data_IF_126655322074
#
_entry.id   IF_126655322074
#
_cell.length_a   1.000
_cell.length_b   1.000
_cell.length_c   1.000
_cell.angle_alpha   90.00
_cell.angle_beta   90.00
_cell.angle_gamma   90.00
#
_symmetry.space_group_name_H-M   'P 1'
#
loop_
_entity.id
_entity.type
_entity.pdbx_description
1 polymer ?
#
# COMPACT_ATOMS: atom_id res chain seq x y z
N UNK A 1 -20.16 -16.20 8.06
CA UNK A 1 -20.94 -15.54 6.96
C UNK A 1 -20.14 -16.31 5.66
N UNK A 2 -21.35 -16.30 4.54
CA UNK A 2 -21.07 -17.37 3.14
C UNK A 2 -20.78 -16.53 2.37
N UNK A 3 -19.59 -16.14 1.69
CA UNK A 3 -19.11 -15.18 0.78
C UNK A 3 -19.72 -14.58 -0.22
N UNK A 4 -20.68 -15.51 -0.58
CA UNK A 4 -21.78 -15.82 -1.75
C UNK A 4 -22.87 -14.77 -1.44
N UNK A 5 -23.12 -14.21 -0.47
CA UNK A 5 -24.47 -13.05 -0.35
C UNK A 5 -24.16 -11.74 -0.48
N UNK A 6 -24.04 -11.09 -1.49
CA UNK A 6 -24.14 -9.79 -1.80
C UNK A 6 -25.12 -8.69 -1.34
N UNK A 7 -25.83 -8.90 -0.55
CA UNK A 7 -26.84 -7.87 0.17
C UNK A 7 -26.30 -7.29 1.99
N UNK A 8 -25.35 -7.85 2.41
CA UNK A 8 -25.12 -7.67 3.74
C UNK A 8 -23.94 -6.62 3.76
N UNK A 9 -24.34 -5.76 5.00
CA UNK A 9 -23.22 -4.91 4.62
C UNK A 9 -22.15 -5.65 5.83
N UNK A 10 -20.80 -5.48 5.41
CA UNK A 10 -19.87 -6.05 5.62
C UNK A 10 -19.58 -5.38 7.60
N UNK A 11 -19.01 -6.70 8.47
CA UNK A 11 -18.63 -6.48 9.48
C UNK A 11 -17.30 -6.23 9.75
N UNK A 12 -16.86 -5.40 10.30
CA UNK A 12 -15.59 -5.34 11.17
C UNK A 12 -15.17 -5.14 12.25
N UNK A 13 -13.46 -6.00 12.60
CA UNK A 13 -13.00 -5.37 13.92
C UNK A 13 -12.34 -4.15 14.25
N UNK A 14 -12.22 -3.55 14.85
CA UNK A 14 -11.35 -1.97 14.95
C UNK A 14 -10.63 -2.25 16.01
N UNK A 15 -9.13 -1.91 15.59
CA UNK A 15 -7.94 -1.79 16.14
C UNK A 15 -6.84 -2.26 15.48
N UNK A 16 -5.67 -1.86 15.75
CA UNK A 16 -4.31 -1.92 15.01
C UNK A 16 -3.47 -3.18 16.16
N UNK A 17 -2.82 -4.13 15.63
CA UNK A 17 -1.61 -5.00 16.08
C UNK A 17 -2.82 -5.79 17.10
N UNK A 18 -3.90 -5.94 17.25
CA UNK A 18 -4.76 -6.59 18.20
C UNK A 18 -4.84 -7.79 18.27
N UNK A 19 -5.14 -8.63 18.79
CA UNK A 19 -5.38 -10.10 19.25
C UNK A 19 -7.27 -10.48 18.77
N UNK A 20 -7.66 -10.30 17.47
CA UNK A 20 -8.43 -11.07 17.17
C UNK A 20 -9.17 -11.89 16.98
N UNK A 21 -10.20 -11.87 17.58
CA UNK A 21 -10.81 -13.35 17.64
C UNK A 21 -12.24 -13.35 16.69
N UNK A 22 -12.66 -14.40 15.75
CA UNK A 22 -14.10 -14.43 14.64
C UNK A 22 -14.68 -15.53 14.54
N UNK A 23 -15.66 -16.21 14.18
CA UNK A 23 -16.19 -17.12 13.27
C UNK A 23 -17.44 -17.14 12.84
N UNK A 24 -17.41 -17.56 11.51
CA UNK A 24 -18.40 -17.50 10.93
C UNK A 24 -19.66 -18.82 10.86
N UNK A 25 -19.19 -19.61 11.66
CA UNK A 25 -20.16 -20.29 12.16
C UNK A 25 -19.75 -20.27 13.83
N UNK A 26 -20.98 -20.40 15.12
CA UNK A 26 -21.16 -20.31 16.19
C UNK A 26 -20.44 -21.75 16.72
N UNK A 27 -19.52 -21.09 17.74
CA UNK A 27 -18.87 -22.68 17.83
C UNK A 27 -17.45 -23.14 17.40
N UNK A 28 -17.32 -22.37 16.21
CA UNK A 28 -16.26 -23.25 14.87
C UNK A 28 -14.93 -22.78 15.63
N UNK A 29 -14.97 -22.03 16.59
CA UNK A 29 -13.45 -21.52 17.23
C UNK A 29 -13.33 -22.29 18.35
N UNK A 30 -12.18 -22.58 18.39
CA UNK A 30 -12.03 -23.94 19.84
C UNK A 30 -11.49 -22.90 21.07
N UNK A 31 -12.32 -23.11 22.24
CA UNK A 31 -12.06 -22.85 23.60
C UNK A 31 -11.21 -23.14 24.33
N UNK A 32 -9.99 -22.23 24.68
CA UNK A 32 -8.54 -22.81 25.65
C UNK A 32 -7.44 -23.34 25.18
N UNK A 33 -7.58 -23.75 23.72
CA UNK A 33 -6.47 -24.29 23.32
C UNK A 33 -6.26 -24.07 21.91
N UNK A 34 -5.25 -23.50 21.38
CA UNK A 34 -4.99 -23.46 19.66
C UNK A 34 -5.05 -25.06 18.70
N UNK A 35 -4.95 -25.60 19.63
CA UNK A 35 -4.89 -26.92 18.37
C UNK A 35 -5.58 -28.41 18.85
N UNK A 36 -6.81 -28.22 19.15
CA UNK A 36 -7.45 -29.76 19.66
C UNK A 36 -7.32 -30.34 18.98
N UNK A 37 -6.95 -31.61 19.77
CA UNK A 37 -6.81 -32.95 19.00
C UNK A 37 -7.50 -33.51 17.54
N UNK A 38 -9.52 -32.86 18.35
CA UNK A 38 -10.31 -32.82 17.11
C UNK A 38 -11.26 -30.78 17.26
N UNK A 39 -10.73 -30.52 16.11
CA UNK A 39 -11.83 -29.02 16.08
C UNK A 39 -13.08 -29.23 16.33
N UNK A 40 -13.64 -28.39 15.85
CA UNK A 40 -15.06 -27.86 16.05
C UNK A 40 -15.39 -28.56 14.39
N UNK A 41 -16.59 -29.31 14.35
CA UNK A 41 -17.29 -29.22 12.94
C UNK A 41 -16.12 -30.25 12.05
N UNK A 42 -15.64 -30.80 12.58
CA UNK A 42 -14.12 -31.56 11.68
C UNK A 42 -13.12 -30.64 10.65
N UNK A 43 -12.96 -29.63 11.55
CA UNK A 43 -12.01 -28.25 10.90
C UNK A 43 -10.82 -28.63 11.52
N UNK A 44 -9.85 -28.36 10.34
CA UNK A 44 -8.63 -28.73 9.65
C UNK A 44 -7.79 -27.32 10.82
N UNK A 45 -6.93 -27.26 11.61
CA UNK A 45 -6.23 -26.61 12.58
C UNK A 45 -5.06 -26.10 11.68
N UNK A 46 -5.01 -25.14 11.38
CA UNK A 46 -3.54 -24.17 10.77
C UNK A 46 -2.92 -23.01 11.22
N UNK A 47 -1.60 -23.10 11.13
CA UNK A 47 -1.03 -21.81 11.42
C UNK A 47 -0.61 -21.19 10.46
N UNK A 48 -0.65 -20.23 10.44
CA UNK A 48 -0.19 -18.64 9.87
C UNK A 48 0.61 -18.14 10.55
N UNK A 49 1.86 -18.35 9.92
CA UNK A 49 2.84 -17.27 11.01
C UNK A 49 3.93 -16.48 9.83
N UNK A 50 3.37 -15.02 10.54
CA UNK A 50 4.28 -13.76 9.26
C UNK A 50 5.25 -13.36 9.66
N UNK A 51 6.21 -13.93 11.06
CA UNK A 51 7.22 -13.42 11.60
C UNK A 51 8.44 -14.55 12.53
N UNK A 52 7.59 -15.82 12.55
CA UNK A 52 8.38 -16.65 13.17
C UNK A 52 10.09 -16.83 13.03
N UNK A 53 10.71 -16.87 14.06
CA UNK A 53 11.95 -16.54 13.93
C UNK A 53 13.00 -15.16 13.76
N UNK A 54 11.85 -13.87 12.45
CA UNK A 54 12.32 -13.08 11.81
C UNK A 54 12.19 -11.77 12.77
N UNK A 55 11.40 -11.80 14.38
CA UNK A 55 11.42 -10.79 15.08
C UNK A 55 11.13 -11.16 16.16
N UNK A 56 11.61 -10.26 17.51
CA UNK A 56 11.06 -10.49 18.96
C UNK A 56 9.81 -11.61 19.19
N UNK A 57 9.32 -11.88 20.17
CA UNK A 57 8.37 -12.78 20.39
C UNK A 57 7.28 -11.92 20.74
N UNK A 58 7.47 -10.73 21.53
CA UNK A 58 6.52 -9.97 21.34
C UNK A 58 5.75 -9.18 20.39
N UNK A 59 7.02 -8.91 19.48
CA UNK A 59 5.97 -8.70 18.34
C UNK A 59 5.72 -9.53 17.05
N UNK A 60 5.67 -10.83 17.56
CA UNK A 60 5.56 -12.09 16.60
C UNK A 60 4.19 -11.79 16.27
N UNK A 61 3.79 -12.10 14.90
CA UNK A 61 2.62 -11.87 14.40
C UNK A 61 2.03 -13.39 14.01
N UNK A 62 1.32 -13.88 13.81
CA UNK A 62 0.51 -15.01 13.79
C UNK A 62 -0.70 -15.13 13.94
N UNK A 63 -1.63 -16.13 13.39
CA UNK A 63 -3.09 -16.45 12.96
C UNK A 63 -3.57 -18.01 13.07
N UNK A 64 -3.90 -18.53 13.96
CA UNK A 64 -4.33 -19.99 14.52
C UNK A 64 -5.82 -19.69 13.35
N UNK A 65 -5.96 -20.48 12.45
CA UNK A 65 -6.70 -20.81 11.17
C UNK A 65 -7.98 -22.12 11.60
N UNK A 66 -8.98 -22.32 11.60
CA UNK A 66 -9.73 -23.59 11.49
C UNK A 66 -10.55 -23.50 10.18
N UNK A 67 -9.79 -24.47 9.50
CA UNK A 67 -10.32 -24.50 7.91
C UNK A 67 -10.65 -25.68 7.55
N UNK A 68 -11.73 -26.07 6.20
CA UNK A 68 -12.70 -26.97 5.63
C UNK A 68 -11.63 -27.88 4.77
N UNK A 69 -10.62 -27.14 4.32
CA UNK A 69 -9.42 -28.03 3.73
C UNK A 69 -8.19 -27.63 4.17
N UNK A 70 -7.14 -28.04 4.42
CA UNK A 70 -5.64 -27.79 4.64
C UNK A 70 -5.04 -27.28 3.83
N UNK A 71 -4.25 -26.41 3.53
CA UNK A 71 -3.23 -25.44 2.56
C UNK A 71 -2.33 -26.33 2.29
N UNK A 72 -1.76 -27.84 2.80
CA UNK A 72 -0.93 -28.53 2.16
C UNK A 72 -2.02 -29.16 1.26
N UNK A 73 -2.76 -29.74 0.84
CA UNK A 73 -3.89 -30.25 -0.06
C UNK A 73 -3.74 -29.43 -1.30
N UNK A 74 -2.71 -30.00 -2.19
CA UNK A 74 -2.22 -28.88 -3.25
C UNK A 74 -1.69 -29.86 -4.05
N UNK A 75 -2.20 -29.72 -5.72
CA UNK A 75 -0.84 -30.29 -6.55
C UNK A 75 0.66 -29.79 -6.82
N UNK A 76 1.72 -30.25 -7.46
CA UNK A 76 2.82 -29.14 -7.51
C UNK A 76 2.42 -27.66 -8.31
N UNK A 77 3.20 -27.08 -8.09
CA UNK A 77 2.47 -25.56 -8.71
C UNK A 77 3.46 -25.72 -10.20
N UNK A 78 3.24 -25.10 -11.02
CA UNK A 78 3.76 -24.86 -12.89
C UNK A 78 4.02 -23.69 -12.70
N UNK A 79 5.00 -23.19 -13.35
CA UNK A 79 5.77 -21.89 -13.69
C UNK A 79 4.80 -21.32 -14.40
N UNK A 80 4.40 -19.80 -14.55
CA UNK A 80 3.55 -19.02 -15.53
C UNK A 80 4.80 -18.46 -16.15
N UNK A 81 4.31 -17.84 -17.55
CA UNK A 81 5.72 -17.50 -18.08
C UNK A 81 5.67 -15.77 -17.75
N UNK A 82 4.90 -15.11 -17.42
CA UNK A 82 4.56 -13.80 -16.75
C UNK A 82 5.26 -13.70 -15.36
N UNK A 83 6.36 -12.64 -15.73
CA UNK A 83 6.86 -12.43 -14.58
C UNK A 83 6.95 -11.07 -13.70
N UNK A 84 6.44 -11.13 -12.33
CA UNK A 84 6.13 -10.04 -11.67
C UNK A 84 7.26 -9.27 -10.49
N UNK A 85 8.29 -9.69 -10.46
CA UNK A 85 9.51 -9.46 -10.38
C UNK A 85 9.51 -7.93 -10.72
N UNK A 86 9.80 -6.98 -10.04
CA UNK A 86 10.35 -5.65 -10.28
C UNK A 86 10.67 -5.65 -11.99
N UNK A 87 9.96 -6.43 -13.02
CA UNK A 87 10.24 -6.45 -14.03
C UNK A 87 11.92 -6.93 -14.62
N UNK A 88 12.36 -6.79 -15.68
CA UNK A 88 13.49 -6.30 -16.13
C UNK A 88 13.69 -4.83 -15.54
N UNK A 89 14.59 -4.73 -14.48
CA UNK A 89 14.98 -3.38 -14.10
C UNK A 89 15.72 -2.50 -15.32
N UNK A 90 15.19 -1.29 -15.47
CA UNK A 90 15.90 -0.66 -16.87
C UNK A 90 17.67 -0.22 -16.22
N UNK A 91 17.73 0.94 -17.14
CA UNK A 91 19.03 1.47 -16.75
C UNK A 91 19.20 2.86 -15.48
N UNK A 92 19.95 2.39 -14.39
CA UNK A 92 19.87 3.54 -13.22
C UNK A 92 19.71 5.00 -14.01
N UNK A 93 19.38 5.53 -13.42
CA UNK A 93 19.17 7.29 -13.82
C UNK A 93 18.70 8.21 -12.00
N UNK A 94 20.06 9.05 -11.83
CA UNK A 94 19.61 10.13 -10.87
C UNK A 94 18.74 11.03 -11.46
N UNK A 95 18.37 10.91 -12.62
CA UNK A 95 17.13 12.24 -12.97
C UNK A 95 16.07 11.91 -12.51
N UNK A 96 14.81 13.03 -12.58
CA UNK A 96 13.56 13.02 -12.01
C UNK A 96 12.68 12.42 -12.86
N UNK A 97 11.91 11.49 -12.49
CA UNK A 97 10.90 10.78 -13.08
C UNK A 97 9.23 11.17 -12.86
N UNK A 98 8.56 11.07 -14.00
CA UNK A 98 7.25 11.17 -13.58
C UNK A 98 6.31 10.79 -15.06
N UNK A 99 5.40 10.15 -14.31
CA UNK A 99 4.42 9.77 -15.27
C UNK A 99 2.55 9.93 -15.24
N UNK A 100 2.22 10.33 -16.64
CA UNK A 100 1.20 10.13 -16.53
C UNK A 100 -0.09 8.92 -16.04
N UNK A 101 -0.90 9.28 -15.85
CA UNK A 101 -1.65 8.09 -15.33
C UNK A 101 -1.96 6.77 -16.54
N UNK A 102 -2.11 5.44 -15.92
CA UNK A 102 -1.90 4.38 -16.51
C UNK A 102 -3.00 4.30 -17.44
N UNK A 103 -3.37 4.14 -18.67
CA UNK A 103 -4.20 4.09 -19.63
C UNK A 103 -5.10 2.73 -18.76
N UNK A 104 -6.72 2.94 -19.15
CA UNK A 104 -7.06 1.74 -18.57
C UNK A 104 -7.55 0.53 -19.54
N UNK A 105 -7.29 -0.76 -18.66
CA UNK A 105 -7.61 -1.50 -20.33
C UNK A 105 -8.67 -1.63 -21.13
N UNK A 106 -9.07 -1.84 -22.41
CA UNK A 106 -9.39 -2.35 -23.40
C UNK A 106 -9.91 -3.92 -23.19
N UNK A 107 -9.25 -4.77 -23.26
CA UNK A 107 -9.38 -6.06 -23.11
C UNK A 107 -9.16 -6.38 -21.50
N UNK A 108 -10.08 -7.67 -21.65
CA UNK A 108 -10.58 -8.72 -19.86
C UNK A 108 -9.26 -8.44 -19.83
N UNK A 109 -8.65 -7.74 -18.16
CA UNK A 109 -7.80 -7.49 -17.43
C UNK A 109 -8.04 -7.59 -15.90
N UNK A 110 -7.76 -8.29 -15.52
CA UNK A 110 -7.88 -8.64 -13.83
C UNK A 110 -6.61 -8.62 -13.06
N UNK A 111 -6.80 -8.17 -12.09
CA UNK A 111 -5.77 -7.48 -10.51
C UNK A 111 -4.71 -7.72 -11.06
N UNK A 112 -4.26 -9.22 -11.15
CA UNK A 112 -2.81 -9.77 -11.49
C UNK A 112 -2.68 -9.14 -13.11
N UNK A 113 -2.84 -9.50 -13.78
CA UNK A 113 -2.44 -9.49 -15.17
C UNK A 113 -2.43 -7.71 -15.41
N UNK A 114 -2.99 -6.94 -14.71
CA UNK A 114 -3.22 -5.28 -14.90
C UNK A 114 -2.04 -4.84 -14.07
N UNK A 115 -1.01 -5.72 -13.15
CA UNK A 115 -0.16 -5.01 -12.49
C UNK A 115 0.66 -5.09 -13.43
N UNK A 116 1.62 -3.86 -13.00
CA UNK A 116 2.85 -3.05 -13.91
C UNK A 116 4.22 -3.04 -12.60
N UNK A 117 5.14 -3.36 -12.91
CA UNK A 117 5.98 -2.83 -12.53
C UNK A 117 6.54 -1.97 -12.60
N UNK A 118 6.77 -0.21 -11.39
CA UNK A 118 7.18 0.44 -11.87
C UNK A 118 8.78 0.89 -11.43
N UNK A 119 9.36 0.33 -10.48
CA UNK A 119 10.00 0.17 -9.89
C UNK A 119 10.68 -0.91 -8.47
N UNK A 120 11.86 -0.61 -8.31
CA UNK A 120 12.21 -2.08 -7.51
C UNK A 120 13.59 -1.32 -6.85
N UNK A 121 13.63 -2.07 -5.42
CA UNK A 121 15.28 -2.26 -4.98
C UNK A 121 15.80 -3.19 -4.46
N UNK A 122 15.55 -4.40 -4.33
CA UNK A 122 15.68 -5.42 -4.37
C UNK A 122 14.71 -6.40 -4.49
N UNK A 123 14.93 -8.21 -4.82
CA UNK A 123 14.21 -8.71 -4.78
C UNK A 123 13.74 -9.32 -3.42
N UNK A 124 12.84 -10.68 -3.30
CA UNK A 124 12.52 -11.41 -2.13
C UNK A 124 13.64 -12.43 -1.61
N UNK A 125 14.45 -12.58 -2.26
CA UNK A 125 15.67 -13.22 -1.82
C UNK A 125 16.58 -12.62 -0.36
N UNK A 126 16.27 -11.49 -0.28
CA UNK A 126 16.35 -10.44 1.09
C UNK A 126 15.34 -9.34 1.51
N UNK A 127 15.21 -10.14 3.11
CA UNK A 127 13.95 -9.67 3.97
C UNK A 127 14.11 -8.00 4.01
N UNK A 128 14.52 -7.80 3.07
CA UNK A 128 14.64 -6.02 3.09
C UNK A 128 14.11 -5.00 1.25
N UNK A 129 13.60 -4.09 1.56
CA UNK A 129 13.92 -3.31 0.13
C UNK A 129 12.08 -3.54 -0.04
N UNK A 130 11.75 -3.15 -1.19
CA UNK A 130 10.39 -2.68 -1.76
C UNK A 130 10.30 -3.01 -3.39
N UNK A 131 9.12 -3.45 -4.20
CA UNK A 131 8.86 -3.00 -4.88
C UNK A 131 7.96 -2.77 -5.39
N UNK A 132 7.54 -1.60 -6.15
CA UNK A 132 6.15 -0.17 -6.50
C UNK A 132 5.70 -0.89 -7.86
N UNK A 133 4.15 -0.98 -7.94
CA UNK A 133 3.60 -1.47 -8.92
C UNK A 133 2.35 -0.18 -9.18
N UNK A 134 2.05 -0.24 -10.31
CA UNK A 134 0.46 0.24 -10.53
C UNK A 134 -0.17 -0.79 -11.14
N UNK A 135 -1.07 -0.47 -10.99
CA UNK A 135 -2.51 -1.73 -11.17
C UNK A 135 -3.27 -1.17 -12.18
N UNK A 136 -4.00 -1.79 -13.29
CA UNK A 136 -5.55 -1.33 -13.72
C UNK A 136 -5.68 -2.97 -14.12
N UNK A 137 -7.58 -2.65 -13.69
CA UNK A 137 -7.86 -3.75 -14.57
C UNK A 137 -9.62 -3.35 -14.68
N UNK A 138 -10.00 -4.26 -15.61
CA UNK A 138 -11.65 -3.90 -15.49
C UNK A 138 -12.50 -5.38 -15.99
N UNK A 139 -11.68 -6.12 -15.20
CA UNK A 139 -12.15 -7.86 -14.91
C UNK A 139 -12.27 -8.32 -13.83
N UNK A 140 -13.15 -8.43 -13.06
CA UNK A 140 -12.64 -9.07 -11.45
C UNK A 140 -11.72 -10.50 -11.66
N UNK A 141 -11.53 -10.97 -10.63
CA UNK A 141 -10.34 -12.29 -10.61
C UNK A 141 -11.33 -13.41 -10.40
N UNK A 142 -11.30 -14.65 -11.55
CA UNK A 142 -11.68 -15.94 -11.11
C UNK A 142 -10.63 -16.98 -10.60
N UNK A 143 -9.18 -16.77 -10.34
CA UNK A 143 -8.55 -17.09 -9.66
C UNK A 143 -8.23 -16.47 -7.97
N UNK A 144 -7.79 -17.20 -7.58
CA UNK A 144 -7.19 -16.59 -5.81
C UNK A 144 -5.70 -16.66 -6.34
N UNK A 145 -4.91 -15.48 -5.55
CA UNK A 145 -3.60 -15.39 -5.51
C UNK A 145 -3.17 -14.83 -4.20
N UNK A 146 -1.60 -15.39 -3.78
CA UNK A 146 -0.46 -14.92 -2.77
C UNK A 146 0.44 -14.93 -2.81
N UNK A 147 0.88 -13.88 -2.04
CA UNK A 147 1.97 -13.10 -2.73
C UNK A 147 3.34 -14.13 -1.37
N UNK A 148 3.84 -14.54 -1.88
CA UNK A 148 4.90 -15.12 -1.15
C UNK A 148 6.14 -14.79 -0.62
N UNK A 149 6.65 -13.46 -1.80
CA UNK A 149 7.83 -12.66 -1.77
C UNK A 149 7.50 -11.30 -0.58
N UNK A 150 6.34 -10.48 -0.57
CA UNK A 150 6.51 -9.77 0.48
C UNK A 150 4.93 -9.14 0.77
N UNK A 151 4.60 -8.81 1.60
CA UNK A 151 3.77 -7.78 2.11
C UNK A 151 2.61 -6.76 1.10
N UNK A 152 1.67 -6.48 0.99
CA UNK A 152 0.90 -6.14 0.18
C UNK A 152 0.61 -4.80 0.57
N UNK A 153 0.65 -3.43 0.22
CA UNK A 153 -0.04 -1.97 0.44
C UNK A 153 -0.40 -2.10 -0.22
N UNK A 154 -1.74 -1.79 -0.79
CA UNK A 154 -2.50 -1.17 -1.60
C UNK A 154 -3.38 -0.48 -1.78
N UNK A 155 -2.95 1.12 -2.56
CA UNK A 155 -3.79 2.26 -2.47
C UNK A 155 -4.49 2.23 -3.90
N UNK A 156 -5.93 2.41 -3.84
CA UNK A 156 -7.05 2.10 -4.71
C UNK A 156 -7.38 3.91 -5.26
N UNK A 157 -7.21 4.22 -6.59
CA UNK A 157 -7.31 5.39 -7.02
C UNK A 157 -8.48 5.78 -7.98
N UNK A 158 -8.88 4.81 -8.48
CA UNK A 158 -10.45 4.34 -9.30
C UNK A 158 -10.58 2.91 -8.96
N UNK A 159 -12.18 3.06 -8.70
CA UNK A 159 -12.85 2.26 -8.56
C UNK A 159 -12.63 1.81 -7.21
N UNK A 160 -13.72 1.02 -6.62
CA UNK A 160 -13.49 0.08 -5.40
C UNK A 160 -13.50 -0.84 -5.25
N UNK A 161 -12.81 -1.50 -4.60
CA UNK A 161 -12.89 -2.99 -5.07
C UNK A 161 -13.56 -3.82 -3.84
N UNK A 162 -13.80 -5.01 -4.04
CA UNK A 162 -13.90 -6.49 -3.38
C UNK A 162 -12.79 -7.19 -2.97
N UNK A 163 -12.05 -7.56 -1.61
CA UNK A 163 -11.38 -8.49 -1.54
C UNK A 163 -11.52 -9.26 -0.50
N UNK A 164 -11.96 -10.45 -1.24
CA UNK A 164 -12.33 -11.77 -0.41
C UNK A 164 -11.18 -12.27 -0.09
N UNK A 165 -11.16 -12.65 0.67
CA UNK A 165 -9.43 -13.19 2.10
C UNK A 165 -9.98 -14.43 2.14
N UNK A 166 -9.12 -15.36 2.78
CA UNK A 166 -9.13 -16.46 3.40
C UNK A 166 -9.49 -16.48 4.74
N UNK A 167 -9.64 -15.23 5.35
CA UNK A 167 -9.58 -14.40 6.70
C UNK A 167 -10.56 -13.50 6.62
N UNK A 168 -11.26 -13.22 5.44
CA UNK A 168 -12.78 -12.60 5.48
C UNK A 168 -12.44 -11.73 4.77
N UNK A 169 -13.92 -10.77 4.35
CA UNK A 169 -13.46 -10.05 2.95
C UNK A 169 -13.54 -8.36 3.50
N UNK A 170 -12.75 -7.60 2.96
CA UNK A 170 -12.58 -6.64 2.89
C UNK A 170 -13.02 -4.97 1.27
N UNK A 171 -14.37 -4.22 1.51
CA UNK A 171 -14.18 -3.63 0.79
C UNK A 171 -13.24 -2.35 0.92
N UNK A 172 -12.78 -1.21 -0.46
CA UNK A 172 -11.74 -0.27 -0.24
C UNK A 172 -12.44 0.37 -1.24
N UNK A 173 -12.08 1.71 -1.05
CA UNK A 173 -12.28 2.71 -2.24
C UNK A 173 -11.34 3.83 -2.57
N UNK A 174 -11.09 4.68 -3.08
CA UNK A 174 -10.35 5.62 -3.01
C UNK A 174 -10.09 6.51 -2.01
N UNK A 175 -9.19 6.74 -1.76
CA UNK A 175 -8.87 7.43 -0.71
C UNK A 175 -8.80 6.30 1.06
N UNK A 176 -8.84 5.30 0.74
CA UNK A 176 -8.75 4.29 2.18
C UNK A 176 -7.25 3.60 1.27
N UNK A 177 -6.36 2.57 1.96
CA UNK A 177 -5.43 1.44 2.14
C UNK A 177 -6.34 -0.06 2.33
N UNK A 178 -5.51 -0.48 1.72
CA UNK A 178 -5.58 -2.28 2.53
C UNK A 178 -4.15 -3.00 2.52
N UNK A 179 -3.82 -3.63 3.63
CA UNK A 179 -2.50 -4.35 3.64
C UNK A 179 -2.93 -5.64 4.06
N UNK A 180 -2.30 -5.89 3.07
CA UNK A 180 -2.73 -8.17 3.07
C UNK A 180 -1.27 -8.62 3.17
N UNK A 181 -0.91 -9.77 4.48
CA UNK A 181 -0.08 -9.94 4.89
C UNK A 181 0.58 -11.29 3.91
N UNK A 182 1.92 -10.99 3.99
CA UNK A 182 2.77 -11.97 2.78
C UNK A 182 1.89 -13.71 3.40
N UNK A 183 1.69 -14.21 2.32
CA UNK A 183 1.35 -15.29 2.45
C UNK A 183 -0.30 -15.63 2.15
N UNK A 184 -1.05 -14.39 2.68
CA UNK A 184 -2.34 -14.41 2.78
C UNK A 184 -3.11 -14.87 1.63
N UNK A 185 -3.77 -16.09 1.20
CA UNK A 185 -4.53 -15.53 0.01
C UNK A 185 -6.14 -14.80 0.07
N UNK A 186 -6.29 -14.49 -1.03
CA UNK A 186 -7.26 -13.68 -1.35
C UNK A 186 -7.39 -13.35 -3.10
N UNK A 187 -8.42 -12.88 -3.46
CA UNK A 187 -9.36 -12.47 -4.48
C UNK A 187 -9.49 -11.23 -4.77
N UNK A 188 -9.58 -10.18 -5.86
CA UNK A 188 -9.81 -8.98 -6.05
C UNK A 188 -11.12 -9.12 -6.95
N UNK A 189 -12.17 -8.50 -6.56
CA UNK A 189 -13.34 -8.35 -7.11
C UNK A 189 -13.65 -7.03 -7.82
N UNK A 190 -13.85 -6.16 -8.57
CA UNK A 190 -14.55 -4.99 -9.24
C UNK A 190 -15.77 -4.49 -8.45
N UNK A 191 -16.30 -3.71 -8.07
CA UNK A 191 -17.72 -3.09 -7.80
C UNK A 191 -17.79 -2.39 -8.73
N UNK A 192 -17.25 -1.51 -9.63
CA UNK A 192 -17.14 -0.42 -10.17
C UNK A 192 -16.95 -1.30 -11.78
N UNK A 193 -17.05 -0.81 -12.75
CA UNK A 193 -16.84 -1.46 -13.98
C UNK A 193 -15.31 -1.07 -14.56
N UNK A 194 -14.09 -0.67 -13.46
CA UNK A 194 -12.34 -0.32 -13.89
C UNK A 194 -12.04 0.04 -12.45
N UNK A 195 -10.76 -0.45 -12.19
CA UNK A 195 -10.42 0.38 -11.16
C UNK A 195 -8.56 0.07 -12.13
N UNK A 196 -7.74 1.78 -10.93
CA UNK A 196 -6.66 1.81 -11.40
C UNK A 196 -6.33 2.25 -9.79
N UNK A 197 -4.75 1.93 -9.45
CA UNK A 197 -4.04 2.24 -8.34
C UNK A 197 -2.51 2.07 -8.28
N UNK A 198 -2.14 2.01 -7.24
CA UNK A 198 -0.33 1.71 -6.57
C UNK A 198 -0.73 0.49 -5.80
N UNK A 199 0.42 0.02 -5.55
CA UNK A 199 1.03 -1.04 -4.45
C UNK A 199 2.21 -1.34 -4.31
N UNK A 200 2.82 -1.33 -2.98
CA UNK A 200 3.73 -1.41 -2.93
C UNK A 200 3.91 -2.68 -2.01
N UNK A 201 4.82 -3.46 -2.62
CA UNK A 201 5.34 -4.75 -1.85
C UNK A 201 6.51 -4.79 -1.34
N UNK A 202 6.37 -5.05 0.43
CA UNK A 202 7.76 -5.15 1.25
C UNK A 202 7.93 -5.84 1.46
N UNK A 203 9.62 -6.50 1.38
CA UNK A 203 9.80 -7.34 1.56
C UNK A 203 10.65 -7.52 3.06
N UNK A 204 10.27 -6.49 3.63
CA UNK A 204 11.40 -6.25 4.71
C UNK A 204 10.09 -6.45 6.13
N UNK A 205 10.57 -5.82 7.23
CA UNK A 205 9.44 -6.17 8.55
C UNK A 205 8.07 -5.56 8.22
N UNK A 206 6.92 -6.19 8.87
CA UNK A 206 5.84 -6.10 8.42
C UNK A 206 5.46 -4.23 9.20
N UNK A 207 4.52 -3.30 8.24
CA UNK A 207 3.92 -2.45 8.25
C UNK A 207 3.43 -2.38 9.76
N UNK A 208 3.64 -1.45 10.58
CA UNK A 208 3.36 -0.77 12.09
C UNK A 208 2.71 0.88 12.02
N UNK A 209 2.60 1.12 12.82
CA UNK A 209 2.10 2.43 13.39
C UNK A 209 3.61 3.13 13.79
N UNK A 210 3.79 4.77 12.98
CA UNK A 210 5.25 4.86 13.70
C UNK A 210 5.25 5.66 14.68
N UNK A 211 6.26 6.05 15.63
CA UNK A 211 6.37 6.36 16.63
C UNK A 211 5.88 7.69 16.40
N UNK A 212 4.87 7.99 17.80
CA UNK A 212 4.05 9.30 18.00
C UNK A 212 5.04 11.06 17.98
N UNK A 213 5.94 10.62 18.64
CA UNK A 213 6.97 11.88 18.63
C UNK A 213 6.75 12.76 19.86
N UNK A 214 6.87 14.29 19.02
CA UNK A 214 6.36 15.54 19.94
C UNK A 214 5.00 15.51 19.77
N UNK A 215 4.51 14.82 18.43
CA UNK A 215 2.83 15.19 18.67
C UNK A 215 2.09 14.52 20.28
N UNK A 216 2.81 13.42 20.65
CA UNK A 216 1.78 12.87 21.63
C UNK A 216 1.02 11.36 20.98
N UNK A 217 0.04 11.17 22.00
CA UNK A 217 -1.00 10.06 22.04
C UNK A 217 -2.00 10.38 21.05
N UNK A 218 -1.98 11.50 20.49
CA UNK A 218 -3.65 12.05 19.87
C UNK A 218 -3.46 12.47 18.57
N UNK A 219 -2.13 12.51 18.06
CA UNK A 219 -1.93 12.55 16.65
C UNK A 219 -1.80 11.61 16.00
N UNK A 220 -1.98 11.50 14.39
CA UNK A 220 -1.33 10.37 13.36
C UNK A 220 -2.55 9.62 13.08
N UNK A 221 -2.25 8.69 12.37
CA UNK A 221 -3.42 7.66 12.47
C UNK A 221 -4.17 6.50 13.76
N UNK A 222 -4.90 6.63 14.18
CA UNK A 222 -5.40 6.47 15.38
C UNK A 222 -5.25 5.05 15.34
N UNK A 223 -5.01 4.02 16.22
CA UNK A 223 -5.00 2.23 16.00
C UNK A 223 -6.62 1.87 15.81
N UNK A 224 -7.77 2.94 16.32
CA UNK A 224 -8.85 2.07 16.56
C UNK A 224 -9.78 2.81 14.81
N UNK A 225 -9.01 3.43 14.34
CA UNK A 225 -9.92 3.83 12.66
C UNK A 225 -9.37 2.22 11.64
N UNK A 226 -8.50 1.40 12.17
CA UNK A 226 -8.25 0.23 11.44
C UNK A 226 -9.13 -0.66 11.64
N UNK A 227 -9.09 -1.42 10.37
CA UNK A 227 -10.54 -2.34 10.53
C UNK A 227 -9.92 -3.89 9.94
N UNK A 228 -10.52 -4.90 10.37
CA UNK A 228 -9.91 -5.94 10.43
C UNK A 228 -11.06 -6.62 9.74
N UNK A 229 -11.46 -7.55 9.02
CA UNK A 229 -12.44 -8.64 8.11
C UNK A 229 -13.14 -9.44 9.43
N UNK A 230 -13.80 -9.75 9.56
CA UNK A 230 -14.71 -11.11 10.47
C UNK A 230 -14.37 -11.83 9.57
N UNK A 231 -14.21 -13.31 10.10
CA UNK A 231 -14.26 -14.40 9.31
C UNK A 231 -15.74 -14.76 8.21
N UNK A 232 -15.44 -15.17 6.91
CA UNK A 232 -16.17 -14.98 5.96
C UNK A 232 -15.72 -16.17 5.56
N UNK A 233 -15.98 -17.27 4.77
CA UNK A 233 -15.43 -18.73 4.48
C UNK A 233 -16.69 -18.87 2.73
N UNK A 234 -15.66 -19.67 2.23
CA UNK A 234 -16.46 -20.74 0.73
C UNK A 234 -16.58 -21.95 1.09
N UNK A 235 -17.50 -22.57 0.94
CA UNK A 235 -17.32 -24.37 0.95
C UNK A 235 -18.09 -24.46 -0.56
N UNK A 236 -17.22 -24.37 -1.17
CA UNK A 236 -17.38 -24.44 -2.88
C UNK A 236 -15.97 -25.73 -3.57
N UNK A 237 -16.78 -26.80 -3.55
CA UNK A 237 -15.94 -28.06 -4.35
C UNK A 237 -16.26 -28.03 -5.85
N UNK A 238 -15.27 -26.78 -6.14
CA UNK A 238 -14.99 -26.97 -7.82
C UNK A 238 -13.61 -26.27 -7.94
N UNK A 239 -13.36 -26.89 -9.29
CA UNK A 239 -12.27 -26.53 -10.02
C UNK A 239 -11.88 -24.95 -9.59
N UNK A 240 -10.69 -24.38 -8.85
CA UNK A 240 -10.09 -23.11 -8.50
C UNK A 240 -8.73 -23.00 -8.69
N UNK A 241 -7.96 -21.98 -9.80
CA UNK A 241 -6.77 -21.87 -9.88
C UNK A 241 -6.08 -20.93 -8.55
N UNK A 242 -5.16 -21.54 -8.41
CA UNK A 242 -4.60 -20.99 -7.17
C UNK A 242 -3.11 -20.63 -7.46
N UNK A 243 -2.96 -19.08 -7.46
CA UNK A 243 -1.56 -18.37 -7.99
C UNK A 243 -0.79 -17.62 -7.04
N UNK A 244 0.50 -18.14 -7.10
CA UNK A 244 1.66 -17.86 -6.14
C UNK A 244 2.70 -17.19 -6.63
N UNK A 245 3.13 -15.95 -6.13
CA UNK A 245 3.97 -15.61 -6.53
C UNK A 245 5.18 -15.49 -5.57
N UNK A 246 6.33 -16.41 -6.29
CA UNK A 246 7.61 -16.56 -5.81
C UNK A 246 8.92 -15.90 -5.66
N UNK A 247 9.42 -15.36 -5.48
CA UNK A 247 10.73 -14.52 -6.20
C UNK A 247 10.26 -14.23 -7.34
N UNK A 248 9.51 -13.21 -7.45
CA UNK A 248 8.98 -12.64 -8.68
C UNK A 248 8.37 -13.67 -9.85
N UNK A 249 8.37 -14.48 -9.52
CA UNK A 249 8.09 -15.45 -10.52
C UNK A 249 6.04 -15.28 -10.15
N UNK A 250 5.92 -16.15 -11.14
CA UNK A 250 4.39 -16.53 -10.91
C UNK A 250 4.35 -17.87 -11.58
N UNK A 251 3.65 -18.95 -10.28
CA UNK A 251 3.20 -20.10 -10.31
C UNK A 251 1.63 -20.51 -10.41
N UNK A 252 1.67 -21.29 -10.71
CA UNK A 252 -0.07 -21.81 -10.65
C UNK A 252 -0.29 -23.40 -10.18
N UNK A 253 -1.09 -23.58 -9.76
CA UNK A 253 -1.71 -25.32 -9.42
C UNK A 253 -3.78 -24.87 -9.25
N UNK A 254 -3.92 -25.98 -10.04
CA UNK A 254 -5.23 -26.38 -9.61
C UNK A 254 -5.99 -27.27 -8.93
N UNK A 255 -6.67 -26.34 -8.07
CA UNK A 255 -7.66 -27.03 -6.60
C UNK A 255 -8.89 -27.74 -7.22
N UNK A 256 -9.36 -28.66 -6.31
CA UNK A 256 -10.61 -29.07 -6.19
C UNK A 256 -11.88 -27.82 -5.50
N UNK A 257 -11.23 -27.04 -4.75
CA UNK A 257 -11.93 -26.03 -3.99
C UNK A 257 -11.71 -25.09 -3.59
N UNK A 258 -12.16 -23.92 -3.20
CA UNK A 258 -11.96 -22.86 -2.95
C UNK A 258 -10.54 -22.78 -1.88
N UNK A 259 -10.09 -22.44 -1.96
CA UNK A 259 -8.83 -22.23 -0.52
C UNK A 259 -9.49 -20.87 -0.02
N UNK A 260 -10.17 -20.27 -0.17
CA UNK A 260 -11.15 -19.55 1.03
C UNK A 260 -11.85 -19.99 1.85
N UNK A 261 -11.53 -21.14 2.65
CA UNK A 261 -12.18 -21.59 3.52
C UNK A 261 -11.78 -21.55 4.60
N UNK A 262 -11.53 -20.86 5.33
CA UNK A 262 -11.45 -20.59 6.89
C UNK A 262 -12.31 -19.69 7.74
N UNK A 263 -13.45 -21.29 7.99
CA UNK A 263 -14.39 -20.86 8.72
C UNK A 263 -14.25 -20.00 9.91
N UNK A 264 -13.36 -20.33 11.24
CA UNK A 264 -12.82 -18.96 12.68
C UNK A 264 -11.24 -19.15 12.61
N UNK A 265 -11.37 -17.96 13.29
CA UNK A 265 -9.59 -17.56 13.38
C UNK A 265 -9.60 -16.86 14.12
N UNK A 266 -8.18 -16.44 14.78
CA UNK A 266 -8.13 -15.84 15.81
C UNK A 266 -6.17 -15.49 15.87
N UNK A 267 -6.19 -14.11 15.98
CA UNK A 267 -4.43 -14.13 15.89
C UNK A 267 -4.12 -12.48 15.65
N UNK A 268 -3.03 -11.93 15.19
CA UNK A 268 -2.82 -10.50 15.09
C UNK A 268 -2.07 -10.47 12.76
N UNK A 269 -1.91 -11.66 12.60
CA UNK A 269 -1.31 -11.28 11.46
C UNK A 269 -2.54 -11.58 10.46
N UNK A 270 -3.18 -10.80 10.14
CA UNK A 270 -4.46 -10.31 9.74
C UNK A 270 -4.44 -9.31 8.74
N UNK A 271 -5.26 -9.19 7.44
CA UNK A 271 -5.50 -8.23 6.52
C UNK A 271 -6.10 -6.82 7.39
N UNK A 272 -5.78 -5.91 7.25
CA UNK A 272 -6.72 -4.39 7.27
C UNK A 272 -6.93 -3.33 6.44
N UNK A 273 -7.66 -2.54 6.79
CA UNK A 273 -8.00 -1.69 6.05
C UNK A 273 -7.85 -0.20 6.62
N UNK A 274 -7.17 0.70 6.45
CA UNK A 274 -7.40 2.54 6.90
C UNK A 274 -8.17 3.39 5.78
N UNK A 275 -8.94 4.43 6.72
CA UNK A 275 -9.39 5.46 5.45
C UNK A 275 -8.72 6.31 5.85
N UNK A 276 -8.10 7.35 5.08
CA UNK A 276 -6.71 8.18 5.00
C UNK A 276 -7.49 9.02 5.39
N UNK A 277 -8.89 9.76 5.19
CA UNK A 277 -9.69 10.81 5.67
C UNK A 277 -9.45 11.06 6.83
N UNK A 278 -9.00 10.11 8.22
CA UNK A 278 -9.26 10.08 9.63
C UNK A 278 -7.84 10.74 9.91
N UNK A 279 -6.89 10.64 9.51
CA UNK A 279 -5.79 11.20 9.72
C UNK A 279 -5.64 12.22 10.32
N UNK A 280 -5.47 12.37 11.80
CA UNK A 280 -5.37 13.69 12.33
C UNK A 280 -3.94 14.44 11.98
N UNK A 281 -4.13 15.22 10.72
CA UNK A 281 -2.74 16.06 10.30
C UNK A 281 -2.42 16.98 11.39
N UNK A 282 -1.35 17.15 11.29
CA UNK A 282 -0.70 18.42 11.70
C UNK A 282 0.15 18.80 10.78
N UNK A 283 -0.37 20.24 10.11
CA UNK A 283 0.43 20.88 9.31
C UNK A 283 0.96 22.29 9.25
N UNK A 284 1.03 22.94 10.98
CA UNK A 284 0.96 24.16 11.61
C UNK A 284 1.61 23.80 12.57
N UNK A 285 2.77 24.98 12.16
CA UNK A 285 3.58 25.36 13.79
C UNK A 285 3.36 27.03 13.42
N UNK A 286 3.70 27.70 14.66
CA UNK A 286 4.11 29.17 14.91
C UNK A 286 4.52 29.98 13.53
N UNK A 287 6.20 29.19 12.80
CA UNK A 287 6.75 29.33 11.90
C UNK A 287 7.22 28.28 11.51
N UNK A 288 8.08 27.67 10.13
CA UNK A 288 8.73 27.25 9.58
C UNK A 288 7.24 25.86 8.90
N UNK A 289 7.56 24.69 8.76
CA UNK A 289 6.67 23.16 8.29
C UNK A 289 7.23 22.66 9.16
N UNK A 290 6.55 21.76 10.26
CA UNK A 290 6.37 20.82 10.80
C UNK A 290 7.40 19.37 9.56
N UNK A 291 8.42 18.50 10.23
CA UNK A 291 9.29 17.43 9.40
C UNK A 291 8.20 16.67 8.62
N UNK A 292 7.93 16.12 7.52
CA UNK A 292 6.98 15.66 6.93
C UNK A 292 7.16 14.00 7.11
N UNK A 293 7.89 14.13 8.16
CA UNK A 293 8.10 12.06 8.32
C UNK A 293 6.65 12.71 9.93
N UNK A 294 6.42 13.24 9.98
CA UNK A 294 4.90 13.51 10.91
C UNK A 294 3.44 13.26 9.92
N UNK A 295 3.95 12.77 8.48
CA UNK A 295 2.47 12.49 7.86
C UNK A 295 2.31 11.07 7.75
N UNK A 296 3.24 10.52 8.65
CA UNK A 296 3.53 8.89 8.15
C UNK A 296 2.43 8.21 8.89
N UNK A 297 1.45 7.21 7.68
CA UNK A 297 0.73 5.95 8.28
C UNK A 297 1.42 5.34 8.87
N UNK A 298 1.76 4.86 8.29
CA UNK A 298 2.52 3.27 8.23
C UNK A 298 4.12 3.02 8.11
N UNK A 299 4.87 2.82 9.08
CA UNK A 299 6.39 2.15 8.77
C UNK A 299 6.48 0.82 8.83
N UNK A 300 7.42 -0.12 7.75
CA UNK A 300 8.53 -0.84 7.67
C UNK A 300 9.64 -0.59 8.62
N UNK A 301 9.82 -0.61 9.94
CA UNK A 301 11.62 -0.45 10.00
C UNK A 301 12.81 -1.61 9.55
N UNK A 302 13.74 -1.10 9.34
CA UNK A 302 14.80 -1.72 8.88
C UNK A 302 15.76 -2.39 10.25
N UNK A 303 16.62 -3.50 10.17
CA UNK A 303 17.88 -3.50 11.59
C UNK A 303 18.53 -2.28 11.82
N UNK A 304 18.46 -1.39 11.22
CA UNK A 304 19.12 -0.39 12.11
C UNK A 304 18.21 0.80 12.20
N UNK A 305 18.13 1.28 13.79
CA UNK A 305 17.61 1.92 14.31
C UNK A 305 17.09 3.25 13.51
N UNK A 306 16.04 3.45 13.33
CA UNK A 306 15.64 4.62 13.07
C UNK A 306 15.35 4.93 11.17
N UNK A 307 16.05 3.52 10.68
CA UNK A 307 16.27 3.88 9.37
C UNK A 307 14.46 3.01 8.78
N UNK A 308 14.11 3.73 7.68
CA UNK A 308 12.90 3.20 7.55
C UNK A 308 13.41 1.66 6.34
N UNK A 309 12.47 1.03 6.03
CA UNK A 309 12.89 0.04 4.68
C UNK A 309 11.25 0.37 3.86
N UNK A 310 10.17 0.74 4.22
CA UNK A 310 9.03 1.04 3.58
C UNK A 310 8.33 2.59 4.78
N UNK A 311 8.46 4.10 4.53
CA UNK A 311 6.92 4.64 5.12
C UNK A 311 6.53 5.33 3.99
N UNK A 312 4.65 5.12 4.69
CA UNK A 312 3.50 5.33 3.77
C UNK A 312 3.31 6.94 4.24
N UNK A 313 3.72 7.52 3.84
CA UNK A 313 3.34 8.92 4.03
C UNK A 313 2.55 9.58 2.77
N UNK A 314 1.55 10.38 3.76
CA UNK A 314 0.26 10.86 2.97
C UNK A 314 0.20 12.57 2.97
N UNK A 315 -0.09 13.47 2.06
CA UNK A 315 -0.65 14.83 2.10
C UNK A 315 -2.18 14.97 2.11
N UNK A 316 -2.03 15.02 3.27
CA UNK A 316 -4.36 15.10 2.84
C UNK A 316 -4.18 16.79 3.03
N UNK A 317 -6.00 17.08 3.32
CA UNK A 317 -6.35 18.61 3.71
C UNK A 317 -5.95 18.73 4.98
N UNK A 318 -5.11 19.89 5.05
CA UNK A 318 -4.84 20.43 6.62
C UNK A 318 -5.16 22.51 6.15
N UNK A 319 -5.08 22.62 7.44
CA UNK A 319 -4.58 24.65 7.57
C UNK A 319 -3.01 24.55 7.33
N UNK A 320 -3.28 25.82 6.77
CA UNK A 320 -1.79 26.49 6.61
C UNK A 320 -1.43 27.79 7.25
N UNK A 321 -1.34 27.81 8.35
CA UNK A 321 -1.29 29.24 9.23
C UNK A 321 0.25 29.81 9.74
N UNK A 322 1.19 29.09 9.46
CA UNK A 322 2.54 29.40 9.76
C UNK A 322 3.15 30.71 9.04
N UNK A 323 3.65 31.44 10.06
CA UNK A 323 4.00 33.01 9.87
C UNK A 323 4.48 33.64 9.29
N UNK A 324 5.26 34.45 8.34
CA UNK A 324 5.82 35.07 7.28
C UNK A 324 6.78 33.35 7.04
N UNK A 325 6.29 32.19 6.42
CA UNK A 325 6.69 31.22 6.38
C UNK A 325 6.13 30.64 4.53
N UNK A 326 7.51 30.60 4.07
CA UNK A 326 7.01 30.12 2.66
C UNK A 326 6.32 28.82 2.68
N UNK A 327 5.19 28.33 2.30
CA UNK A 327 4.09 27.64 2.51
C UNK A 327 4.21 26.32 1.83
N UNK A 328 4.35 26.70 0.23
CA UNK A 328 4.81 24.45 -0.51
C UNK A 328 6.00 24.02 0.52
N UNK A 329 5.88 22.65 -0.03
CA UNK A 329 7.52 22.13 0.58
C UNK A 329 8.50 23.03 -0.02
N UNK A 330 9.73 23.37 0.54
CA UNK A 330 11.06 23.97 0.41
C UNK A 330 11.67 23.15 -0.73
N UNK A 331 12.60 23.75 -1.72
CA UNK A 331 13.77 22.91 -2.16
C UNK A 331 14.41 22.04 -1.73
N UNK A 332 14.46 20.69 -1.65
CA UNK A 332 15.08 19.86 -0.66
C UNK A 332 15.83 19.14 -1.78
N UNK A 333 16.54 17.90 -0.72
CA UNK A 333 17.43 17.17 -1.42
C UNK A 333 17.63 15.89 -0.40
N UNK A 334 17.01 14.94 -0.59
CA UNK A 334 17.26 14.02 1.14
C UNK A 334 17.80 12.66 0.12
N UNK A 335 18.25 11.67 1.36
CA UNK A 335 18.71 10.09 2.02
C UNK A 335 17.62 9.38 1.03
N UNK A 336 16.06 9.48 1.11
CA UNK A 336 15.30 8.85 0.49
C UNK A 336 14.99 9.10 -0.68
N UNK A 337 14.30 7.57 -1.04
CA UNK A 337 13.79 7.63 -2.47
C UNK A 337 12.55 7.68 -2.19
N UNK A 338 11.54 8.68 -3.21
CA UNK A 338 10.43 8.74 -3.09
C UNK A 338 9.49 8.92 -4.71
N UNK A 339 8.60 7.94 -4.73
CA UNK A 339 7.63 7.35 -5.30
C UNK A 339 6.65 7.93 -4.51
N UNK A 340 5.97 9.06 -5.46
CA UNK A 340 4.29 9.84 -4.77
C UNK A 340 3.55 9.31 -6.19
N UNK A 341 2.74 9.38 -5.01
CA UNK A 341 1.07 8.99 -6.43
C UNK A 341 0.14 10.28 -6.00
N UNK A 342 -0.77 10.69 -6.79
CA UNK A 342 -1.95 11.43 -6.38
C UNK A 342 -2.80 10.83 -6.85
N UNK A 343 -4.12 10.39 -5.41
CA UNK A 343 -5.36 9.95 -5.43
C UNK A 343 -6.14 10.74 -6.02
N UNK A 344 -6.19 12.16 -5.51
CA UNK A 344 -7.13 12.92 -5.49
C UNK A 344 -7.00 14.45 -5.62
N UNK A 345 -7.51 15.66 -6.52
CA UNK A 345 -7.16 17.02 -6.66
C UNK A 345 -6.06 17.18 -6.84
N UNK A 346 -5.11 18.24 -6.62
CA UNK A 346 -3.77 18.98 -6.76
C UNK A 346 -2.77 19.00 -5.81
N UNK A 347 -1.96 18.64 -6.07
CA UNK A 347 -0.62 18.61 -5.64
C UNK A 347 -0.33 20.00 -5.32
N UNK A 348 0.29 20.60 -3.98
CA UNK A 348 0.73 21.74 -3.63
C UNK A 348 1.92 22.40 -4.29
N UNK A 349 3.12 21.10 -4.32
CA UNK A 349 4.06 22.20 -4.69
C UNK A 349 3.96 21.87 -6.41
N UNK A 350 3.12 21.70 -7.25
CA UNK A 350 2.75 21.08 -8.45
C UNK A 350 1.29 22.06 -9.24
N UNK A 351 1.97 23.08 -9.91
CA UNK A 351 0.83 23.76 -10.57
C UNK A 351 0.04 23.14 -11.78
N UNK A 352 0.80 21.91 -12.89
CA UNK A 352 0.30 21.41 -13.49
C UNK A 352 1.45 20.46 -13.44
N UNK A 353 0.90 19.13 -14.38
CA UNK A 353 1.11 18.11 -14.97
C UNK A 353 1.24 16.97 -14.26
N UNK A 354 0.54 16.89 -12.97
CA UNK A 354 0.87 16.02 -12.16
C UNK A 354 -0.92 15.67 -11.62
N UNK A 355 -1.29 14.70 -12.35
CA UNK A 355 -2.62 14.69 -12.14
C UNK A 355 -3.39 13.36 -11.02
N UNK A 356 -4.54 13.02 -10.87
CA UNK A 356 -4.87 11.98 -10.21
C UNK A 356 -4.53 10.55 -10.87
N UNK A 357 -3.93 9.83 -10.54
CA UNK A 357 -3.49 8.23 -11.28
C UNK A 357 -2.20 8.33 -11.81
N UNK A 358 -1.69 9.62 -11.60
CA UNK A 358 -0.02 10.02 -11.72
C UNK A 358 1.21 9.35 -11.12
N UNK A 359 2.11 9.58 -11.28
CA UNK A 359 2.95 8.96 -10.23
C UNK A 359 4.31 9.72 -10.47
N UNK A 360 5.52 9.73 -9.60
CA UNK A 360 6.78 10.73 -10.20
C UNK A 360 7.81 9.77 -8.94
N UNK A 361 8.87 9.96 -9.36
CA UNK A 361 10.12 9.07 -8.41
C UNK A 361 11.24 9.92 -8.77
N UNK A 362 11.39 10.59 -7.46
CA UNK A 362 12.78 11.47 -6.74
C UNK A 362 13.85 10.62 -6.09
N UNK A 363 14.52 9.65 -7.05
CA UNK A 363 16.17 9.23 -6.58
C UNK A 363 16.58 10.05 -5.60
N UNK A 364 17.50 9.04 -4.12
CA UNK A 364 18.03 10.03 -3.43
C UNK A 364 19.60 11.26 -3.99
N UNK A 365 19.47 11.69 -2.94
CA UNK A 365 19.92 13.12 -3.21
C UNK A 365 19.49 14.05 -4.67
N UNK A 366 18.24 13.76 -5.32
CA UNK A 366 17.84 14.25 -6.77
C UNK A 366 17.33 15.92 -6.14
N UNK A 367 17.81 17.27 -6.17
CA UNK A 367 17.09 18.35 -5.85
C UNK A 367 15.73 18.49 -6.67
N UNK A 368 14.80 18.66 -5.79
CA UNK A 368 13.50 18.40 -6.06
C UNK A 368 12.61 19.63 -5.42
N UNK A 369 11.16 20.17 -5.19
CA UNK A 369 10.76 20.88 -4.96
C UNK A 369 9.45 21.66 -5.49
N UNK A 370 8.96 22.86 -5.20
CA UNK A 370 8.09 23.46 -5.93
C UNK A 370 8.44 23.84 -7.31
N UNK A 371 7.38 24.16 -8.18
CA UNK A 371 7.80 24.16 -9.75
C UNK A 371 8.17 26.12 -9.74
N UNK A 372 8.37 26.65 -10.96
CA UNK A 372 8.70 27.81 -10.97
C UNK A 372 7.39 28.66 -10.43
N UNK A 373 6.06 28.44 -11.09
CA UNK A 373 4.59 28.94 -11.10
C UNK A 373 3.98 29.51 -9.57
N UNK A 374 4.49 28.11 -9.44
CA UNK A 374 3.80 27.41 -7.34
C UNK A 374 4.87 28.65 -6.62
N UNK A 375 6.48 28.83 -6.71
CA UNK A 375 7.69 28.92 -5.79
C UNK A 375 7.28 30.57 -6.40
N UNK A 376 6.98 31.45 -7.35
CA UNK A 376 6.36 32.61 -7.81
C UNK A 376 5.44 33.30 -6.51
N UNK A 377 4.10 32.12 -7.35
CA UNK A 377 2.89 32.77 -6.28
C UNK A 377 2.93 32.82 -5.22
N UNK A 378 4.22 31.76 -4.34
CA UNK A 378 4.11 31.47 -2.91
C UNK A 378 5.28 32.26 -2.29
N UNK A 379 6.04 32.99 -2.70
CA UNK A 379 6.73 34.49 -2.50
C UNK A 379 5.78 35.62 -2.39
N UNK A 380 5.31 36.06 -3.72
CA UNK A 380 4.79 37.13 -3.58
C UNK A 380 3.11 36.94 -2.73
N UNK A 381 2.80 36.12 -1.71
CA UNK A 381 1.39 35.58 -1.64
C UNK A 381 0.95 36.55 -0.33
N UNK A 382 0.03 36.93 -0.28
CA UNK A 382 -0.52 37.72 1.36
C UNK A 382 -0.99 36.71 2.26
N UNK A 383 0.11 36.18 3.42
CA UNK A 383 -0.39 34.95 4.29
C UNK A 383 -1.43 35.24 5.29
N UNK A 384 -2.43 34.30 4.97
CA UNK A 384 -3.41 34.72 5.90
C UNK A 384 -3.95 33.06 5.94
N UNK A 385 -4.56 32.35 6.94
CA UNK A 385 -4.79 30.87 7.28
C UNK A 385 -5.67 30.70 5.79
N UNK A 386 -5.03 29.30 5.64
CA UNK A 386 -5.44 28.87 4.08
C UNK A 386 -5.69 27.55 4.30
N UNK A 387 -6.99 26.87 4.16
CA UNK A 387 -7.16 25.42 4.22
C UNK A 387 -6.59 24.79 2.36
N UNK A 388 -5.29 23.65 2.62
CA UNK A 388 -5.44 23.28 1.55
C UNK A 388 -6.59 22.01 1.90
N UNK A 389 -7.81 21.96 0.96
CA UNK A 389 -8.53 20.97 0.56
C UNK A 389 -8.85 20.30 -0.76
N UNK A 390 -9.49 19.48 -0.58
CA UNK A 390 -9.99 18.32 -1.90
C UNK A 390 -8.67 17.81 -2.76
N UNK A 391 -7.92 17.52 -1.59
CA UNK A 391 -6.87 16.93 -2.38
C UNK A 391 -5.76 15.17 -1.66
N UNK A 392 -5.74 14.41 -2.36
CA UNK A 392 -4.31 13.45 -1.23
C UNK A 392 -3.82 12.66 -2.26
N UNK A 393 -2.38 13.18 -1.89
CA UNK A 393 -1.40 12.80 -2.48
C UNK A 393 -0.79 11.58 -1.61
N UNK A 394 0.00 10.79 -1.43
CA UNK A 394 1.03 9.75 -0.69
C UNK A 394 2.23 9.68 -1.25
N UNK A 395 3.59 9.53 -0.35
CA UNK A 395 4.92 8.82 -1.31
C UNK A 395 5.28 7.03 -0.35
N UNK A 396 5.47 6.48 -1.40
CA UNK A 396 6.46 5.30 -0.86
C UNK A 396 8.08 5.94 -0.76
N UNK A 397 8.32 5.96 0.55
CA UNK A 397 9.55 6.46 0.62
C UNK A 397 10.81 5.63 1.20
N UNK A 398 11.68 5.05 0.97
CA UNK A 398 12.47 4.17 0.87
C UNK A 398 14.38 4.63 1.24
N UNK A 399 14.79 3.81 2.13
CA UNK A 399 16.46 3.89 2.62
C UNK A 399 17.03 4.02 1.38
N UNK A 400 16.40 2.75 0.63
CA UNK A 400 17.16 2.06 -0.83
C UNK A 400 17.25 2.17 -1.90
N UNK A 401 18.47 2.66 -2.45
CA UNK A 401 17.67 3.33 -4.48
C UNK A 401 16.89 2.48 -5.07
N UNK A 402 16.06 2.87 -5.10
CA UNK A 402 14.77 2.44 -6.20
C UNK A 402 15.15 2.48 -7.85
N UNK A 403 15.35 1.27 -8.38
CA UNK A 403 15.66 1.20 -9.61
C UNK A 403 14.15 1.13 -10.89
N UNK A 404 13.91 2.42 -11.24
CA UNK A 404 13.17 2.02 -12.52
C UNK A 404 12.55 0.88 -12.91
N UNK A 405 11.64 0.38 -13.33
CA UNK A 405 11.48 -1.23 -14.52
C UNK A 405 11.91 -0.47 -15.63
N UNK A 406 12.38 -1.23 -16.76
CA UNK A 406 12.21 -0.94 -18.34
C UNK A 406 10.74 -1.06 -18.60
N UNK A 407 9.78 -1.05 -18.30
CA UNK A 407 7.96 -0.90 -18.48
C UNK A 407 8.45 0.71 -18.06
N UNK A 408 8.91 1.24 -16.78
CA UNK A 408 8.28 2.35 -16.62
C UNK A 408 8.84 3.47 -17.24
N UNK A 409 10.64 3.02 -17.83
CA UNK A 409 11.04 4.33 -19.08
C UNK A 409 10.75 4.38 -19.61
N UNK A 410 10.33 2.94 -20.63
CA UNK A 410 9.65 2.89 -22.10
C UNK A 410 8.36 3.04 -22.06
N UNK A 411 7.45 3.34 -21.06
CA UNK A 411 5.96 3.66 -21.33
C UNK A 411 5.85 4.87 -22.06
N UNK A 412 4.08 5.18 -22.49
CA UNK A 412 4.11 6.60 -23.21
C UNK A 412 3.99 7.08 -22.48
N UNK A 413 3.58 6.79 -20.72
CA UNK A 413 3.46 7.70 -19.85
C UNK A 413 4.24 8.26 -19.31
N UNK A 414 5.64 7.95 -19.53
CA UNK A 414 6.62 8.92 -18.95
C UNK A 414 6.52 10.13 -19.73
N UNK A 415 6.92 11.32 -18.87
CA UNK A 415 6.78 12.88 -19.45
C UNK A 415 8.59 13.27 -19.46
N UNK A 416 8.25 13.45 -20.58
CA UNK A 416 9.79 13.43 -20.94
C UNK A 416 10.28 15.26 -20.70
N UNK A 417 9.46 16.04 -20.29
CA UNK A 417 9.82 17.53 -20.09
C UNK A 417 9.73 17.67 -18.99
N UNK A 418 9.89 16.71 -17.76
CA UNK A 418 9.28 16.85 -15.96
C UNK A 418 10.41 18.24 -15.85
N UNK A 419 11.35 18.29 -16.05
CA UNK A 419 12.78 19.01 -15.47
C UNK A 419 11.87 20.22 -15.90
N UNK A 420 11.46 21.25 -17.07
CA UNK A 420 10.97 22.16 -17.71
C UNK A 420 10.75 22.84 -16.22
N UNK A 421 9.62 22.34 -15.58
CA UNK A 421 8.96 23.11 -14.59
C UNK A 421 9.71 23.54 -13.66
N UNK A 422 10.83 23.61 -13.14
CA UNK A 422 12.49 24.44 -12.81
C UNK A 422 12.76 25.61 -13.56
N UNK A 423 12.67 25.36 -15.00
CA UNK A 423 13.51 26.63 -15.66
C UNK A 423 13.32 27.65 -15.74
N UNK A 424 12.19 28.23 -14.84
CA UNK A 424 11.37 29.53 -14.79
C UNK A 424 12.29 29.72 -14.01
N UNK A 425 12.64 29.62 -12.83
CA UNK A 425 13.41 30.04 -11.67
C UNK A 425 14.15 31.24 -11.77
N UNK A 426 14.23 32.38 -11.64
CA UNK A 426 15.21 33.30 -11.98
C UNK A 426 15.67 33.46 -10.60
N UNK A 427 17.33 33.60 -10.77
CA UNK A 427 18.15 34.08 -10.24
C UNK A 427 17.72 35.75 -9.69
N UNK A 428 17.58 35.77 -8.37
CA UNK A 428 16.72 36.93 -7.63
C UNK A 428 18.19 37.58 -7.04
N UNK A 429 18.92 37.14 -6.59
CA UNK A 429 19.65 37.71 -5.52
C UNK A 429 20.09 38.90 -5.94
N UNK A 430 20.05 39.86 -4.78
CA UNK A 430 20.86 41.40 -5.04
C UNK A 430 21.48 41.91 -3.44
N UNK A 431 22.61 41.86 -3.56
CA UNK A 431 23.20 42.06 -1.94
C UNK A 431 22.91 43.26 -1.96
N UNK A 432 22.01 44.44 -2.07
CA UNK A 432 21.80 45.58 -1.86
C UNK A 432 20.98 45.54 -1.20
N UNK A 433 19.51 44.47 -1.54
CA UNK A 433 18.47 44.27 -1.11
C UNK A 433 18.52 43.56 0.09
N UNK A 434 17.51 44.19 1.37
CA UNK A 434 17.80 43.42 2.76
C UNK A 434 16.08 43.35 2.99
#
# INVERSE_FOLDING_TARGET
MNLDSTAQALAYQSGFGNEFSTEALPGALPVGQNSPQKAPYGLYTELFSGTAFTMPRSEARRTWMYRIQPSANHPAFVRLERQLAGGPLGEVTPNRLRWNPLDLPTEPTDFIDGLVSMAANAGAEKPSGISIYNYTANRSMERVFFNADGEMLLVPQLGRLRIATELGVLEVAPLEIVVLPRGLKFRVELLDPQARGYLAENHGAPLRLPDLGPIGSNGLANPRDFLTPVAAYENLQQPTTLVQKFLGQLWATELNHSPLNVVAWHGNNVPYKYDLRRFNTIGTVSFDHPDPSIFTVLTSPTSVHGLANLDFVIFPPRWMVAENTFRPPWFHRNLMNEFMGLIQGEYDAKAEGFVPGGASLHSCMSAHGPDGETCTKAINAELKPAKIDNTMAFMFETSQVLRPSRYALDCPQLQTNYDACWATLPATFDPTRR
#
